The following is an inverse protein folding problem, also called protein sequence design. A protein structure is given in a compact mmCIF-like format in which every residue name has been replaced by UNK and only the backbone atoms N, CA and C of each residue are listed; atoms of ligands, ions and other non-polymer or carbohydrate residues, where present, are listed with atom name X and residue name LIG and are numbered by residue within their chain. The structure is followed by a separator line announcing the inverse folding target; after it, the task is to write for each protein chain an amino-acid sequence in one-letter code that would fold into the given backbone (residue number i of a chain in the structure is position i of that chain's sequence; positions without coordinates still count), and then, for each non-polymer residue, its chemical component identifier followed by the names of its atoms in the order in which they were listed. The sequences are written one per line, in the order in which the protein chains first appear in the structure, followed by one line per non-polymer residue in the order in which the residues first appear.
data_IF_588255606752
#
_entry.id   IF_588255606752
#
_cell.length_a   1.000
_cell.length_b   1.000
_cell.length_c   1.000
_cell.angle_alpha   90.00
_cell.angle_beta   90.00
_cell.angle_gamma   90.00
#
_symmetry.space_group_name_H-M   'P 1'
#
loop_
_entity.id
_entity.type
_entity.pdbx_description
1 polymer ?
#
# COMPACT_ATOMS: atom_id res chain seq x y z
N UNK A 1 2.99 -37.61 -21.54
CA UNK A 1 3.77 -36.60 -21.24
C UNK A 1 4.61 -37.07 -19.80
N UNK A 2 5.11 -37.63 -19.25
CA UNK A 2 5.42 -38.00 -17.68
C UNK A 2 5.23 -36.95 -16.88
N UNK A 3 4.35 -36.84 -15.98
CA UNK A 3 4.16 -35.83 -14.78
C UNK A 3 4.84 -36.01 -13.61
N UNK A 4 5.74 -35.24 -13.41
CA UNK A 4 7.07 -35.16 -12.19
C UNK A 4 6.08 -35.08 -10.92
N UNK A 5 5.94 -36.12 -10.27
CA UNK A 5 5.23 -36.23 -8.97
C UNK A 5 5.61 -35.35 -8.03
N UNK A 6 6.62 -34.88 -7.86
CA UNK A 6 6.87 -34.47 -6.82
C UNK A 6 7.00 -32.46 -6.69
N UNK A 7 6.53 -32.51 -7.99
CA UNK A 7 5.75 -31.17 -8.70
C UNK A 7 4.22 -31.53 -8.54
N UNK A 8 3.77 -32.52 -8.41
CA UNK A 8 2.42 -32.41 -8.54
C UNK A 8 1.51 -32.41 -6.89
N UNK A 9 0.70 -31.31 -7.08
CA UNK A 9 -0.12 -30.78 -5.82
C UNK A 9 -1.44 -31.32 -6.19
N UNK A 10 -2.11 -32.20 -5.22
CA UNK A 10 -3.44 -32.45 -4.87
C UNK A 10 -4.20 -30.73 -5.05
N UNK A 11 -5.75 -31.18 -5.60
CA UNK A 11 -6.17 -29.75 -5.69
C UNK A 11 -6.08 -29.51 -4.01
N UNK A 12 -5.97 -27.71 -3.99
CA UNK A 12 -5.95 -27.30 -2.56
C UNK A 12 -6.81 -26.19 -2.66
N UNK A 13 -7.35 -25.69 -1.19
CA UNK A 13 -8.11 -24.83 -1.30
C UNK A 13 -6.97 -23.16 -1.29
N UNK A 14 -5.70 -23.71 -0.28
CA UNK A 14 -4.40 -23.17 0.07
C UNK A 14 -3.26 -23.11 -0.74
N UNK A 15 -2.77 -22.47 -1.66
CA UNK A 15 -1.44 -22.99 -2.31
C UNK A 15 0.01 -21.76 -2.91
N UNK A 16 0.70 -22.17 -2.43
CA UNK A 16 2.51 -21.38 -2.60
C UNK A 16 2.22 -21.43 -4.45
N UNK A 17 2.02 -20.56 -5.04
CA UNK A 17 2.34 -20.85 -7.12
C UNK A 17 2.74 -19.55 -7.23
N UNK A 18 4.49 -19.53 -8.05
CA UNK A 18 4.79 -18.89 -8.13
C UNK A 18 5.88 -17.55 -7.30
N UNK A 19 5.87 -18.18 -5.69
CA UNK A 19 6.01 -17.25 -4.73
C UNK A 19 4.93 -16.82 -4.23
N UNK A 20 3.49 -16.45 -4.48
CA UNK A 20 2.63 -16.11 -3.96
C UNK A 20 1.60 -17.26 -3.39
N UNK A 21 0.91 -17.10 -2.39
CA UNK A 21 0.03 -17.87 -1.67
C UNK A 21 -1.21 -17.44 -2.07
N UNK A 22 -1.82 -18.35 -2.77
CA UNK A 22 -3.14 -18.32 -2.95
C UNK A 22 -4.22 -18.58 -2.54
N UNK A 23 -5.03 -17.99 -1.42
CA UNK A 23 -6.17 -18.43 -0.29
C UNK A 23 -7.58 -18.31 -0.92
N UNK A 24 -7.91 -19.22 -1.44
CA UNK A 24 -9.61 -19.34 -1.92
C UNK A 24 -10.63 -19.46 -1.01
N UNK A 25 -10.19 -19.80 0.34
CA UNK A 25 -11.26 -19.32 1.24
C UNK A 25 -11.36 -18.23 2.30
N UNK A 26 -10.16 -17.53 1.98
CA UNK A 26 -10.24 -16.08 2.35
C UNK A 26 -10.50 -15.12 0.88
N UNK A 27 -10.20 -15.78 -0.07
CA UNK A 27 -10.26 -15.04 -1.20
C UNK A 27 -9.17 -14.12 -1.45
N UNK A 28 -7.80 -14.11 -0.79
CA UNK A 28 -6.72 -13.55 -0.56
C UNK A 28 -5.57 -13.94 -1.62
N UNK A 29 -4.80 -13.25 -1.65
CA UNK A 29 -3.80 -13.32 -2.19
C UNK A 29 -2.06 -12.61 -1.56
N UNK A 30 -1.75 -13.38 -0.45
CA UNK A 30 -0.53 -12.92 0.12
C UNK A 30 0.99 -13.33 -0.20
N UNK A 31 2.04 -13.01 0.33
CA UNK A 31 3.63 -13.37 0.57
C UNK A 31 3.38 -14.87 1.60
N UNK A 32 3.91 -15.63 0.75
CA UNK A 32 4.19 -16.53 2.26
C UNK A 32 5.08 -16.19 3.48
N UNK A 33 4.79 -16.59 4.67
CA UNK A 33 5.53 -16.49 5.56
C UNK A 33 7.24 -16.13 5.81
N UNK A 34 7.72 -17.28 4.87
CA UNK A 34 9.02 -17.32 4.84
C UNK A 34 9.78 -15.65 4.13
N UNK A 35 9.27 -15.72 2.94
CA UNK A 35 9.20 -14.29 2.03
C UNK A 35 8.59 -13.24 2.83
N UNK A 36 7.94 -13.04 3.56
CA UNK A 36 7.62 -12.09 4.35
C UNK A 36 8.70 -11.59 5.29
N UNK A 37 9.19 -12.41 6.13
CA UNK A 37 10.29 -12.60 7.07
C UNK A 37 12.19 -12.19 6.17
N UNK A 38 12.01 -12.80 4.97
CA UNK A 38 12.83 -12.43 4.10
C UNK A 38 13.27 -10.67 3.80
N UNK A 39 11.90 -10.00 3.44
CA UNK A 39 11.97 -8.65 3.10
C UNK A 39 11.85 -7.66 4.22
N UNK A 40 11.14 -8.46 5.14
CA UNK A 40 11.30 -7.42 6.84
C UNK A 40 12.64 -7.60 6.98
N UNK A 41 13.23 -8.49 7.05
CA UNK A 41 14.63 -8.44 7.45
C UNK A 41 15.69 -7.38 6.69
N UNK A 42 15.28 -7.83 5.41
CA UNK A 42 16.47 -6.93 4.46
C UNK A 42 16.31 -5.30 4.54
N UNK A 43 14.53 -5.36 4.99
CA UNK A 43 14.52 -3.50 5.11
C UNK A 43 14.65 -2.99 6.48
N UNK A 44 15.14 -3.70 7.04
CA UNK A 44 15.34 -3.68 8.73
C UNK A 44 16.73 -3.72 8.83
N UNK A 45 17.81 -4.25 7.76
CA UNK A 45 18.89 -3.87 7.79
C UNK A 45 19.24 -2.21 6.56
N UNK A 46 18.57 -2.38 6.27
CA UNK A 46 18.93 -0.73 4.95
C UNK A 46 18.67 0.29 6.06
N UNK A 47 17.33 -0.15 7.34
CA UNK A 47 16.89 1.01 7.90
C UNK A 47 18.21 1.64 9.30
N UNK A 48 18.63 0.48 9.94
CA UNK A 48 20.04 0.27 10.87
C UNK A 48 21.15 1.17 10.16
N UNK A 49 21.23 0.63 8.72
CA UNK A 49 22.63 1.91 7.82
C UNK A 49 22.48 2.71 7.50
N UNK A 50 23.52 3.81 8.14
CA UNK A 50 23.56 5.33 7.48
C UNK A 50 23.89 5.72 5.86
N UNK A 51 25.06 4.03 5.36
CA UNK A 51 25.26 4.05 4.17
C UNK A 51 24.96 2.65 3.74
N UNK A 52 24.42 2.00 2.30
CA UNK A 52 23.88 1.12 1.88
C UNK A 52 24.85 0.96 0.81
N UNK A 53 25.50 -0.32 0.31
CA UNK A 53 26.05 -0.98 -0.97
C UNK A 53 24.66 -0.44 -1.99
N UNK A 54 25.25 -0.23 -3.79
CA UNK A 54 24.11 -0.48 -4.62
C UNK A 54 23.78 -2.03 -4.43
N UNK A 55 24.55 -3.06 -4.52
CA UNK A 55 23.81 -4.45 -4.12
C UNK A 55 23.05 -4.46 -3.01
N UNK A 56 23.07 -4.33 -1.87
CA UNK A 56 22.38 -3.93 -0.91
C UNK A 56 20.76 -3.54 -1.41
N UNK A 57 20.89 -2.30 -1.76
CA UNK A 57 19.94 -1.57 -1.97
C UNK A 57 18.71 -1.91 -2.87
N UNK A 58 19.31 -3.05 -4.64
CA UNK A 58 18.88 -3.50 -5.32
C UNK A 58 17.76 -5.11 -4.85
N UNK A 59 18.92 -5.44 -3.76
CA UNK A 59 17.99 -6.52 -3.55
C UNK A 59 16.99 -6.40 -2.36
N UNK A 60 16.89 -5.42 -1.61
CA UNK A 60 14.87 -5.11 -1.08
C UNK A 60 14.32 -4.41 -2.29
N UNK A 61 14.69 -3.62 -2.92
CA UNK A 61 13.59 -2.84 -4.35
C UNK A 61 13.20 -4.07 -4.96
N UNK A 62 14.01 -5.07 -5.30
CA UNK A 62 13.40 -6.20 -6.60
C UNK A 62 12.34 -7.20 -5.31
N UNK A 63 12.71 -7.18 -4.36
CA UNK A 63 11.36 -8.26 -3.25
C UNK A 63 10.62 -7.11 -3.05
N UNK A 64 10.25 -5.82 -2.95
CA UNK A 64 9.32 -4.87 -2.80
C UNK A 64 8.96 -4.62 -4.07
N UNK A 65 9.11 -4.68 -5.04
CA UNK A 65 8.52 -4.42 -6.54
C UNK A 65 7.50 -6.10 -6.52
N UNK A 66 8.12 -7.23 -5.84
CA UNK A 66 7.27 -8.60 -5.91
C UNK A 66 5.99 -8.42 -5.00
N UNK A 67 6.69 -7.93 -3.93
CA UNK A 67 5.63 -7.40 -2.58
C UNK A 67 4.24 -6.54 -2.81
N UNK A 68 4.89 -5.80 -3.99
CA UNK A 68 3.67 -5.09 -4.57
C UNK A 68 2.42 -5.64 -5.35
N UNK A 69 2.17 -7.24 -5.80
CA UNK A 69 1.41 -7.76 -6.79
C UNK A 69 0.61 -8.38 -5.25
N UNK A 70 0.89 -8.32 -4.04
CA UNK A 70 -0.30 -8.41 -2.90
C UNK A 70 -0.52 -7.23 -1.92
N UNK A 71 0.68 -6.26 -2.06
CA UNK A 71 0.38 -5.22 -1.28
C UNK A 71 0.52 -3.84 -2.47
N UNK A 72 -0.50 -3.54 -3.18
CA UNK A 72 -0.33 -2.36 -4.12
C UNK A 72 -0.17 -0.79 -4.01
N UNK A 73 -0.84 -0.77 -2.54
CA UNK A 73 -0.09 0.63 -2.09
C UNK A 73 1.08 0.72 -2.41
N UNK A 74 1.93 -0.09 -1.56
CA UNK A 74 3.87 -0.36 -1.53
C UNK A 74 4.17 0.37 -2.61
N UNK A 75 3.51 0.39 -3.61
CA UNK A 75 4.48 0.58 -5.40
C UNK A 75 4.87 2.22 -4.71
N UNK A 76 3.97 3.10 -4.25
CA UNK A 76 4.25 4.73 -4.16
C UNK A 76 5.54 4.62 -3.29
N UNK A 77 5.85 3.75 -2.43
CA UNK A 77 6.98 3.78 -1.23
C UNK A 77 8.00 3.25 -1.70
N UNK A 78 8.31 2.59 -3.02
CA UNK A 78 9.52 2.38 -3.75
C UNK A 78 10.31 3.20 -4.28
N UNK A 79 9.69 4.58 -4.79
CA UNK A 79 9.91 5.04 -6.08
C UNK A 79 11.34 5.97 -5.62
N UNK A 80 11.49 6.61 -4.19
CA UNK A 80 12.68 7.32 -3.55
C UNK A 80 13.84 6.12 -3.31
N UNK A 81 13.87 4.89 -3.46
CA UNK A 81 14.57 4.20 -3.07
C UNK A 81 15.03 3.80 -4.91
N UNK A 82 14.04 3.81 -5.89
CA UNK A 82 14.52 3.38 -7.06
C UNK A 82 15.25 4.79 -7.20
N UNK A 83 14.90 5.55 -7.19
CA UNK A 83 15.55 7.66 -7.85
C UNK A 83 17.32 7.34 -6.96
N UNK A 84 17.12 6.91 -5.30
CA UNK A 84 18.36 6.73 -4.84
C UNK A 84 19.79 5.39 -5.57
N UNK A 85 18.83 4.49 -6.42
CA UNK A 85 20.25 4.39 -7.21
C UNK A 85 20.23 4.78 -8.61
N UNK A 86 19.96 5.38 -9.48
CA UNK A 86 19.62 6.37 -10.53
C UNK A 86 21.39 6.94 -10.17
N UNK A 87 21.95 6.88 -11.29
CA UNK A 87 23.40 6.92 -11.57
C UNK A 87 24.53 6.38 -10.97
N UNK A 88 24.04 5.27 -10.43
CA UNK A 88 24.83 4.36 -9.51
C UNK A 88 25.33 3.62 -10.69
N UNK A 89 26.55 2.97 -10.86
CA UNK A 89 27.12 2.00 -11.57
C UNK A 89 27.74 0.85 -11.16
N UNK A 90 28.36 1.39 -9.97
CA UNK A 90 29.41 0.33 -9.30
C UNK A 90 28.64 -0.37 -8.31
N UNK A 91 28.40 -1.71 -8.35
CA UNK A 91 28.00 -2.40 -7.23
C UNK A 91 28.46 -1.94 -6.07
N UNK A 92 29.40 -1.98 -5.14
CA UNK A 92 30.23 -1.23 -4.60
C UNK A 92 30.06 0.11 -3.56
N UNK A 93 29.47 0.64 -4.82
CA UNK A 93 29.25 2.18 -4.51
C UNK A 93 28.50 2.29 -3.46
N UNK A 94 28.50 2.95 -2.19
CA UNK A 94 27.98 3.34 -1.02
C UNK A 94 26.77 4.69 -0.75
N UNK A 95 25.71 4.26 -1.24
CA UNK A 95 24.14 5.47 -1.20
C UNK A 95 23.89 5.60 0.23
N UNK A 96 23.41 6.88 0.60
CA UNK A 96 23.11 7.32 1.56
C UNK A 96 21.76 7.02 2.12
N UNK A 97 21.19 6.20 2.84
CA UNK A 97 19.94 5.95 3.69
C UNK A 97 19.79 7.14 3.88
N UNK A 98 18.98 8.02 3.44
CA UNK A 98 18.36 9.32 3.64
C UNK A 98 17.45 9.33 4.82
N UNK A 99 16.96 9.99 5.66
CA UNK A 99 15.68 9.78 6.21
C UNK A 99 14.09 9.81 5.48
N UNK A 100 14.15 9.98 4.45
CA UNK A 100 13.07 10.34 3.94
C UNK A 100 13.11 8.27 3.04
N UNK A 101 13.89 7.91 2.85
CA UNK A 101 14.03 6.76 2.47
C UNK A 101 13.81 5.91 3.57
N UNK A 102 13.77 6.08 4.65
CA UNK A 102 14.31 5.52 6.15
C UNK A 102 12.48 5.66 6.77
N UNK A 103 11.88 6.73 6.36
CA UNK A 103 10.17 6.81 6.49
C UNK A 103 9.43 6.01 5.33
N UNK A 104 9.84 5.67 4.25
CA UNK A 104 9.34 4.71 3.37
C UNK A 104 9.21 3.65 3.41
N UNK A 105 10.77 2.89 4.33
CA UNK A 105 10.79 1.41 4.72
C UNK A 105 9.98 1.36 5.91
N UNK A 106 9.69 2.22 6.58
CA UNK A 106 8.56 1.96 8.11
C UNK A 106 7.50 2.21 7.57
N UNK A 107 6.80 2.37 6.64
CA UNK A 107 5.44 2.39 5.98
C UNK A 107 5.40 0.71 5.00
N UNK A 108 6.46 0.99 4.51
CA UNK A 108 6.61 -0.52 4.11
C UNK A 108 6.66 -1.50 5.28
N UNK A 109 7.06 -1.53 6.43
CA UNK A 109 7.41 -2.53 7.40
C UNK A 109 6.29 -2.72 8.33
N UNK A 110 4.94 -1.28 8.42
CA UNK A 110 3.75 -1.58 9.15
C UNK A 110 2.31 -2.46 7.86
N UNK A 111 2.91 -2.26 5.99
CA UNK A 111 2.09 -2.72 5.53
C UNK A 111 2.73 -4.31 5.20
N UNK A 112 3.55 -4.63 5.10
CA UNK A 112 4.37 -6.02 6.13
C UNK A 112 3.43 -6.58 7.40
N UNK A 113 3.06 -6.27 7.58
CA UNK A 113 2.43 -5.93 9.81
C UNK A 113 1.20 -6.50 9.46
N UNK A 114 0.24 -5.54 8.56
CA UNK A 114 -0.95 -5.16 8.93
C UNK A 114 -1.93 -5.60 7.56
N UNK A 115 -1.30 -5.72 6.68
CA UNK A 115 -1.76 -5.73 5.24
C UNK A 115 -1.56 -6.55 4.46
N UNK A 116 -0.89 -8.03 4.88
CA UNK A 116 0.10 -8.78 3.92
C UNK A 116 -1.46 -10.00 3.96
N UNK A 117 -1.62 -10.28 2.60
CA UNK A 117 -2.94 -10.45 2.31
C UNK A 117 -4.00 -10.35 2.22
N UNK A 118 -4.13 -8.95 1.80
CA UNK A 118 -5.20 -7.87 1.70
C UNK A 118 -5.68 -7.98 -0.14
N UNK A 119 -4.81 -8.39 -0.90
CA UNK A 119 -5.42 -8.38 -2.15
C UNK A 119 -5.88 -9.73 -2.45
N UNK A 120 -7.40 -8.76 -2.80
CA UNK A 120 -8.67 -10.06 -3.17
C UNK A 120 -8.74 -9.55 -4.49
N UNK A 121 -9.35 -11.11 -4.65
CA UNK A 121 -9.67 -11.34 -5.97
C UNK A 121 -10.91 -10.49 -6.51
N UNK A 122 -10.82 -9.25 -6.66
CA UNK A 122 -12.13 -8.43 -6.95
C UNK A 122 -12.45 -8.73 -8.59
N UNK A 123 -14.15 -8.51 -8.12
CA UNK A 123 -14.83 -8.74 -9.52
C UNK A 123 -14.16 -8.02 -10.26
N UNK A 124 -13.98 -8.47 -11.84
CA UNK A 124 -13.77 -7.39 -12.79
C UNK A 124 -14.78 -6.53 -12.88
N UNK A 125 -15.81 -6.11 -12.80
CA UNK A 125 -16.72 -4.80 -12.72
C UNK A 125 -16.32 -3.64 -11.39
N UNK A 126 -16.36 -2.20 -12.85
CA UNK A 126 -16.13 -1.54 -11.69
C UNK A 126 -17.69 -1.43 -10.97
N UNK A 127 -17.96 -0.89 -9.40
CA UNK A 127 -19.14 -0.95 -9.14
C UNK A 127 -19.79 0.97 -8.90
N UNK A 128 -20.46 0.81 -9.69
CA UNK A 128 -21.13 1.87 -10.36
C UNK A 128 -21.79 2.90 -9.19
N UNK A 129 -21.29 4.45 -9.24
CA UNK A 129 -21.70 4.79 -8.68
C UNK A 129 -23.23 5.10 -8.21
N UNK A 130 -24.05 4.71 -9.24
CA UNK A 130 -25.95 4.67 -8.76
C UNK A 130 -25.87 3.61 -7.71
N UNK A 131 -25.18 2.83 -7.76
CA UNK A 131 -25.47 1.10 -6.74
C UNK A 131 -24.18 1.82 -5.19
N UNK A 132 -23.44 2.25 -5.42
CA UNK A 132 -22.59 2.97 -4.28
C UNK A 132 -22.79 4.37 -3.31
N UNK A 133 -23.47 4.97 -4.45
CA UNK A 133 -24.14 6.10 -3.82
C UNK A 133 -23.06 7.57 -3.22
N UNK A 134 -22.05 7.18 -3.18
CA UNK A 134 -20.63 7.48 -2.64
C UNK A 134 -20.13 8.97 -3.08
N UNK A 135 -20.51 9.96 -2.40
CA UNK A 135 -20.13 11.42 -2.73
C UNK A 135 -18.98 11.94 -1.34
N UNK A 136 -18.07 12.78 -1.67
CA UNK A 136 -17.32 13.37 -0.87
C UNK A 136 -17.02 15.07 -1.51
N UNK A 137 -17.00 15.99 -0.70
CA UNK A 137 -16.47 17.36 -1.38
C UNK A 137 -15.66 18.30 0.11
N UNK A 138 -15.30 19.32 -0.70
CA UNK A 138 -14.70 19.93 0.54
C UNK A 138 -14.47 21.55 0.05
N UNK A 139 -14.47 22.09 0.95
CA UNK A 139 -14.21 23.56 0.63
C UNK A 139 -13.00 24.40 1.92
N UNK A 140 -12.44 25.00 0.46
CA UNK A 140 -11.06 25.76 1.34
C UNK A 140 -12.09 27.23 1.96
N UNK A 141 -11.12 27.33 3.20
CA UNK A 141 -11.81 28.86 4.54
C UNK A 141 -11.83 28.22 5.51
N UNK A 142 -10.97 29.41 6.43
CA UNK A 142 -11.38 29.03 7.72
C UNK A 142 -12.60 28.57 8.41
N UNK A 143 -13.81 29.18 7.78
CA UNK A 143 -15.10 28.74 8.06
C UNK A 143 -16.05 27.24 7.47
N UNK A 144 -15.35 26.91 6.45
CA UNK A 144 -15.47 25.75 5.83
C UNK A 144 -14.94 24.84 6.74
N UNK A 145 -15.25 23.59 5.87
CA UNK A 145 -15.29 21.99 6.12
C UNK A 145 -15.04 21.56 4.79
N UNK A 146 -15.45 19.59 5.15
CA UNK A 146 -16.23 18.66 4.11
C UNK A 146 -17.40 18.12 4.56
N UNK A 147 -17.55 17.80 3.52
CA UNK A 147 -18.75 16.69 3.69
C UNK A 147 -18.55 15.40 3.05
N UNK A 148 -19.59 14.20 3.47
CA UNK A 148 -19.32 12.69 3.08
C UNK A 148 -20.60 12.58 3.19
N UNK A 149 -21.24 11.54 1.92
CA UNK A 149 -22.23 10.98 1.89
C UNK A 149 -22.00 9.58 1.36
N UNK A 150 -22.85 8.58 1.86
CA UNK A 150 -22.77 7.27 1.45
C UNK A 150 -23.97 6.28 1.75
N UNK A 151 -24.76 6.10 1.18
CA UNK A 151 -25.78 5.43 0.82
C UNK A 151 -27.39 6.18 1.88
N UNK A 152 -27.77 7.27 1.95
CA UNK A 152 -28.91 7.81 2.82
C UNK A 152 -27.81 8.20 3.87
N UNK A 153 -26.97 7.45 4.29
CA UNK A 153 -25.99 8.35 5.63
C UNK A 153 -24.88 9.50 5.00
N UNK A 154 -24.99 10.55 6.43
CA UNK A 154 -24.11 11.91 6.06
C UNK A 154 -23.24 12.08 6.90
N UNK A 155 -22.03 12.67 7.11
CA UNK A 155 -21.39 13.79 7.91
C UNK A 155 -20.65 14.63 7.23
N UNK A 156 -20.49 15.54 8.61
CA UNK A 156 -19.82 16.47 7.97
C UNK A 156 -18.50 17.35 9.03
N UNK A 157 -17.54 18.07 8.90
CA UNK A 157 -16.84 18.84 9.75
C UNK A 157 -16.38 19.68 9.54
N UNK A 158 -16.19 20.80 9.93
CA UNK A 158 -15.30 22.44 10.12
C UNK A 158 -13.91 21.55 10.15
N UNK A 159 -12.99 22.62 9.01
CA UNK A 159 -11.56 22.19 9.58
C UNK A 159 -10.62 22.19 11.01
N UNK A 160 -9.90 21.50 11.36
CA UNK A 160 -9.20 21.86 12.67
C UNK A 160 -8.28 23.03 12.60
N UNK A 161 -8.75 23.92 13.75
CA UNK A 161 -7.65 25.32 13.66
C UNK A 161 -6.62 25.18 13.63
N UNK A 162 -5.55 24.45 14.22
CA UNK A 162 -4.42 24.13 13.84
C UNK A 162 -4.17 24.05 12.51
N UNK A 163 -5.16 23.34 11.52
CA UNK A 163 -5.23 23.58 9.85
C UNK A 163 -5.14 24.96 9.06
N UNK A 164 -5.93 25.82 9.79
CA UNK A 164 -6.05 26.89 9.08
C UNK A 164 -4.50 27.58 9.67
N UNK A 165 -4.29 27.35 10.90
CA UNK A 165 -2.76 28.17 11.51
C UNK A 165 -1.31 27.91 10.73
N UNK A 166 -1.50 26.34 10.02
CA UNK A 166 -0.57 25.67 9.34
C UNK A 166 -0.58 26.03 8.13
N UNK A 167 -1.58 26.95 7.58
CA UNK A 167 -1.95 27.19 5.93
C UNK A 167 -2.05 25.81 5.33
N UNK A 168 -2.60 24.91 5.98
CA UNK A 168 -2.77 23.63 5.44
C UNK A 168 -3.72 23.25 4.28
N UNK A 169 -5.19 24.63 4.46
CA UNK A 169 -6.01 24.61 3.70
C UNK A 169 -5.59 25.61 1.77
N UNK A 170 -4.23 25.87 2.08
CA UNK A 170 -4.02 26.32 0.74
C UNK A 170 -3.98 25.24 -0.26
N UNK A 171 -3.84 24.06 0.28
CA UNK A 171 -3.57 22.40 -0.52
C UNK A 171 -4.62 21.75 -0.44
N UNK A 172 -5.61 22.46 -2.44
CA UNK A 172 -7.07 21.42 -2.46
C UNK A 172 -6.67 20.05 -2.53
N UNK A 173 -5.79 20.04 -3.13
CA UNK A 173 -5.23 18.33 -3.19
C UNK A 173 -5.76 17.42 -1.64
N UNK A 174 -4.86 18.12 -0.99
CA UNK A 174 -5.13 17.93 0.74
C UNK A 174 -6.78 17.66 0.90
N UNK A 175 -7.23 18.45 0.64
CA UNK A 175 -8.77 18.92 1.31
C UNK A 175 -9.31 17.92 0.55
N UNK A 176 -9.15 17.81 -0.52
CA UNK A 176 -9.69 16.85 -1.26
C UNK A 176 -10.04 15.08 -1.39
N UNK A 177 -8.97 15.22 -0.73
CA UNK A 177 -8.24 13.68 0.00
C UNK A 177 -8.98 13.17 1.33
N UNK A 178 -8.83 14.40 2.11
CA UNK A 178 -9.29 14.15 3.33
C UNK A 178 -10.86 13.27 4.09
N UNK A 179 -11.68 13.98 3.01
CA UNK A 179 -13.11 13.42 3.13
C UNK A 179 -13.27 11.95 2.66
N UNK A 180 -12.73 11.41 1.67
CA UNK A 180 -12.44 10.26 0.88
C UNK A 180 -12.04 9.46 2.53
N UNK A 181 -10.79 9.56 3.27
CA UNK A 181 -10.26 8.81 3.76
C UNK A 181 -11.06 8.99 5.33
N UNK A 182 -11.79 10.12 5.44
CA UNK A 182 -12.70 10.16 6.84
C UNK A 182 -14.03 8.89 5.81
N UNK A 183 -14.43 8.40 5.15
CA UNK A 183 -15.61 8.24 4.55
C UNK A 183 -15.33 6.22 4.61
N UNK A 184 -13.90 6.38 3.73
CA UNK A 184 -13.10 4.77 4.14
C UNK A 184 -13.16 4.57 5.49
N UNK A 185 -13.03 5.27 6.65
CA UNK A 185 -12.71 4.84 7.64
C UNK A 185 -14.11 4.56 8.60
N UNK A 186 -15.44 5.29 8.21
CA UNK A 186 -16.38 5.27 8.99
C UNK A 186 -17.52 4.63 8.33
N UNK A 187 -16.95 3.93 6.97
CA UNK A 187 -17.89 2.94 5.85
C UNK A 187 -16.84 1.96 5.34
N UNK A 188 -15.64 1.77 5.01
CA UNK A 188 -15.04 1.39 4.67
C UNK A 188 -15.29 -0.41 4.72
N UNK A 189 -16.08 -1.25 5.52
CA UNK A 189 -15.97 -2.16 5.80
C UNK A 189 -17.30 -2.86 4.88
N UNK A 190 -18.20 -1.29 5.25
CA UNK A 190 -19.18 -1.18 3.44
C UNK A 190 -18.72 -1.80 1.82
N UNK A 191 -17.47 -1.11 1.78
CA UNK A 191 -17.11 -0.74 0.33
C UNK A 191 -15.88 -2.21 0.13
N UNK A 192 -15.93 -3.37 0.92
CA UNK A 192 -14.74 -4.46 1.61
C UNK A 192 -15.01 -5.32 0.04
N UNK A 193 -14.03 -5.66 -0.53
CA UNK A 193 -14.64 -6.44 -1.92
C UNK A 193 -15.27 -5.69 -2.79
N UNK A 194 -15.60 -4.10 -3.18
CA UNK A 194 -15.57 -3.76 -4.34
C UNK A 194 -14.68 -2.97 -4.97
N UNK A 195 -14.71 -2.66 -6.28
CA UNK A 195 -13.78 -1.77 -7.10
C UNK A 195 -14.66 -0.42 -7.62
N UNK A 196 -14.16 0.33 -6.29
CA UNK A 196 -14.48 2.06 -6.95
C UNK A 196 -13.91 2.70 -7.08
#
# INVERSE_FOLDING_TARGET
MPLAKHKTIEPTEVLTFLGVEFDTRDMILRLPGGKLEEVKSRLQNVMKANKVTLCDLKSPIGLLNFACLTIAPGRTFIRRLIDATCNVNKPHHKIRATKAIKEDLKVWITFLADYNGVTVMLDNLWTSNETVEFYTDSAGGSTRGFGIYFQGKWAHACWPKDWVDNQLLAEITFLEMFPIVIAINIWGASLKNKKI
#
